data_IF_368282034894
#
_entry.id   IF_368282034894
#
_cell.length_a   1.000
_cell.length_b   1.000
_cell.length_c   1.000
_cell.angle_alpha   90.00
_cell.angle_beta   90.00
_cell.angle_gamma   90.00
#
_symmetry.space_group_name_H-M   'P 1'
#
loop_
_entity.id
_entity.type
_entity.pdbx_description
1 polymer ?
#
# COMPACT_ATOMS: atom_id res chain seq x y z
N UNK A 1 2.95 -38.44 16.77
CA UNK A 1 2.78 -38.01 15.14
C UNK A 1 3.64 -37.32 14.33
N UNK A 2 4.19 -37.12 13.36
CA UNK A 2 5.20 -36.36 12.83
C UNK A 2 4.52 -35.94 11.25
N UNK A 3 3.68 -35.64 11.52
CA UNK A 3 3.28 -35.39 9.79
C UNK A 3 4.03 -34.00 9.07
N UNK A 4 5.14 -35.58 8.44
CA UNK A 4 5.88 -34.51 7.22
C UNK A 4 5.04 -33.91 6.60
N UNK A 5 5.34 -31.95 6.95
CA UNK A 5 4.75 -31.31 6.09
C UNK A 5 5.26 -31.16 4.61
N UNK A 6 5.14 -31.98 3.68
CA UNK A 6 5.66 -32.19 2.39
C UNK A 6 5.25 -31.12 1.16
N UNK A 7 5.69 -30.10 0.59
CA UNK A 7 5.23 -29.47 -0.34
C UNK A 7 5.34 -30.21 -1.59
N UNK A 8 4.21 -30.69 -2.50
CA UNK A 8 3.63 -31.58 -3.30
C UNK A 8 4.28 -30.52 -4.54
N UNK A 9 5.05 -31.34 -5.34
CA UNK A 9 4.70 -30.57 -7.09
C UNK A 9 2.98 -30.04 -7.63
N UNK A 10 2.34 -30.96 -7.38
CA UNK A 10 1.10 -30.75 -7.54
C UNK A 10 0.36 -29.05 -6.57
N UNK A 11 0.93 -28.83 -5.55
CA UNK A 11 0.41 -27.79 -4.86
C UNK A 11 1.19 -26.81 -5.41
N UNK A 12 2.68 -26.52 -5.67
CA UNK A 12 2.84 -25.64 -6.17
C UNK A 12 2.38 -25.24 -7.84
N UNK A 13 2.31 -26.43 -8.57
CA UNK A 13 1.62 -25.81 -9.69
C UNK A 13 0.14 -25.15 -9.52
N UNK A 14 -0.69 -25.73 -8.92
CA UNK A 14 -2.27 -25.73 -8.65
C UNK A 14 -1.88 -23.96 -7.91
N UNK A 15 -1.01 -23.67 -7.26
CA UNK A 15 -0.77 -22.28 -6.43
C UNK A 15 -0.36 -21.41 -7.84
N UNK A 16 0.79 -21.78 -8.60
CA UNK A 16 1.07 -20.94 -9.75
C UNK A 16 0.30 -20.42 -10.74
N UNK A 17 -0.99 -21.61 -10.99
CA UNK A 17 -2.09 -21.23 -12.06
C UNK A 17 -2.97 -20.21 -10.82
N UNK A 18 -3.27 -20.56 -9.69
CA UNK A 18 -4.54 -19.64 -9.14
C UNK A 18 -3.36 -18.49 -9.14
N UNK A 19 -2.89 -18.01 -8.87
CA UNK A 19 -1.55 -17.18 -9.08
C UNK A 19 -1.94 -15.93 -9.78
N UNK A 20 -1.90 -16.48 -11.26
CA UNK A 20 -2.12 -16.66 -12.60
C UNK A 20 -3.73 -15.30 -12.81
N UNK A 21 -4.61 -16.79 -11.97
CA UNK A 21 -5.39 -16.71 -12.53
C UNK A 21 -6.39 -15.22 -11.09
N UNK A 22 -5.47 -15.43 -10.40
CA UNK A 22 -6.33 -14.04 -9.87
C UNK A 22 -5.71 -12.92 -9.92
N UNK A 23 -4.54 -12.96 -10.67
CA UNK A 23 -4.40 -11.68 -11.48
C UNK A 23 -5.23 -11.24 -12.66
N UNK A 24 -5.45 -12.38 -13.49
CA UNK A 24 -6.94 -12.17 -14.40
C UNK A 24 -8.04 -11.83 -13.73
N UNK A 25 -8.52 -12.32 -12.92
CA UNK A 25 -9.83 -11.97 -12.20
C UNK A 25 -9.81 -10.26 -11.37
N UNK A 26 -8.38 -9.97 -10.62
CA UNK A 26 -8.27 -8.63 -10.23
C UNK A 26 -8.18 -7.63 -11.64
N UNK A 27 -7.81 -7.89 -13.01
CA UNK A 27 -7.49 -7.20 -14.39
C UNK A 27 -9.58 -7.15 -14.25
N UNK A 28 -10.27 -7.77 -14.58
CA UNK A 28 -11.36 -7.99 -15.25
C UNK A 28 -12.51 -7.54 -14.18
N UNK A 29 -12.02 -7.49 -12.56
CA UNK A 29 -12.62 -7.01 -11.68
C UNK A 29 -12.30 -5.22 -12.06
N UNK A 30 -11.22 -4.92 -12.33
CA UNK A 30 -10.70 -3.28 -12.87
C UNK A 30 -11.39 -2.81 -13.75
N UNK A 31 -11.36 -3.70 -14.94
CA UNK A 31 -12.16 -3.05 -16.35
C UNK A 31 -13.92 -2.45 -15.75
N UNK A 32 -14.14 -3.57 -14.89
CA UNK A 32 -15.78 -3.21 -14.70
C UNK A 32 -16.23 -2.51 -13.67
N UNK A 33 -14.80 -2.03 -13.28
CA UNK A 33 -15.53 -1.28 -11.97
C UNK A 33 -15.24 0.31 -13.00
N UNK A 34 -13.95 0.53 -13.95
CA UNK A 34 -14.40 1.47 -14.59
C UNK A 34 -14.91 1.64 -15.26
N UNK A 35 -15.84 0.79 -15.90
CA UNK A 35 -16.87 0.91 -16.36
C UNK A 35 -18.22 1.31 -15.74
N UNK A 36 -18.14 1.08 -14.57
CA UNK A 36 -19.05 1.65 -13.62
C UNK A 36 -18.93 2.93 -13.64
N UNK A 37 -17.42 3.43 -13.11
CA UNK A 37 -17.38 4.76 -13.07
C UNK A 37 -17.61 5.51 -13.83
N UNK A 38 -17.23 5.14 -15.47
CA UNK A 38 -17.95 5.60 -16.53
C UNK A 38 -19.27 6.23 -16.72
N UNK A 39 -20.00 5.13 -16.46
CA UNK A 39 -21.40 5.37 -16.37
C UNK A 39 -21.98 5.83 -15.61
N UNK A 40 -21.41 6.14 -14.58
CA UNK A 40 -22.13 7.08 -13.06
C UNK A 40 -21.69 8.59 -13.63
N UNK A 41 -20.58 8.33 -14.01
CA UNK A 41 -19.99 9.63 -14.03
C UNK A 41 -20.68 10.54 -15.51
N UNK A 42 -21.23 9.67 -16.58
CA UNK A 42 -21.84 10.41 -18.02
C UNK A 42 -23.27 10.50 -17.01
N UNK A 43 -23.97 9.96 -16.29
CA UNK A 43 -25.43 10.16 -15.96
C UNK A 43 -25.47 10.72 -14.59
N UNK A 44 -25.04 10.72 -13.73
CA UNK A 44 -24.60 11.74 -12.30
C UNK A 44 -23.76 12.36 -12.08
N UNK A 45 -22.67 12.37 -12.24
CA UNK A 45 -21.46 13.24 -12.32
C UNK A 45 -19.91 12.35 -11.51
N UNK A 46 -19.01 13.21 -11.57
CA UNK A 46 -17.81 12.71 -11.10
C UNK A 46 -17.81 12.63 -9.34
N UNK A 47 -18.48 13.45 -8.86
CA UNK A 47 -18.41 13.45 -7.40
C UNK A 47 -19.20 13.07 -6.41
N UNK A 48 -20.52 12.56 -7.35
CA UNK A 48 -21.49 12.67 -6.77
C UNK A 48 -21.93 11.20 -6.58
N UNK A 49 -22.46 10.63 -5.24
CA UNK A 49 -23.17 9.07 -5.08
C UNK A 49 -23.95 9.03 -6.48
N UNK A 50 -23.69 7.57 -6.31
CA UNK A 50 -24.32 7.14 -7.53
C UNK A 50 -25.01 5.50 -7.24
N UNK A 51 -26.16 5.11 -7.77
CA UNK A 51 -26.65 3.89 -7.85
C UNK A 51 -27.62 3.38 -8.63
N UNK A 52 -27.18 1.94 -9.25
CA UNK A 52 -27.20 1.74 -10.17
C UNK A 52 -27.70 -0.03 -9.71
N UNK A 53 -29.34 -0.49 -10.28
CA UNK A 53 -29.78 -1.58 -9.96
C UNK A 53 -30.31 -2.26 -11.21
N UNK A 54 -29.66 -3.76 -11.65
CA UNK A 54 -29.99 -4.43 -12.42
C UNK A 54 -30.24 -5.59 -12.23
N UNK A 55 -31.62 -6.27 -11.98
CA UNK A 55 -31.40 -7.74 -11.85
C UNK A 55 -31.71 -7.80 -10.14
N UNK A 56 -31.09 -8.89 -9.75
CA UNK A 56 -30.56 -9.23 -8.50
C UNK A 56 -29.26 -8.71 -7.70
N UNK A 57 -28.86 -7.49 -8.99
CA UNK A 57 -27.31 -6.78 -8.16
C UNK A 57 -27.32 -5.64 -7.99
N UNK A 58 -26.75 -4.82 -7.47
CA UNK A 58 -26.87 -3.09 -6.86
C UNK A 58 -25.52 -2.60 -7.06
N UNK A 59 -24.78 -1.97 -7.63
CA UNK A 59 -23.66 -1.01 -7.81
C UNK A 59 -23.68 -0.12 -7.33
N UNK A 60 -23.21 0.25 -5.92
CA UNK A 60 -23.10 1.52 -5.53
C UNK A 60 -22.05 2.55 -5.02
N UNK A 61 -21.82 3.42 -5.56
CA UNK A 61 -20.74 4.13 -5.94
C UNK A 61 -20.55 5.00 -4.53
N UNK A 62 -19.51 4.90 -3.58
CA UNK A 62 -19.46 5.37 -2.50
C UNK A 62 -18.13 6.22 -2.53
N UNK A 63 -18.61 7.67 -2.37
CA UNK A 63 -17.44 9.02 -2.59
C UNK A 63 -16.44 9.08 -1.07
N UNK A 64 -15.53 9.10 -1.53
CA UNK A 64 -14.60 9.27 0.03
C UNK A 64 -13.80 10.68 -0.63
N UNK A 65 -13.97 11.44 0.55
CA UNK A 65 -12.85 12.73 -0.02
C UNK A 65 -12.09 12.74 1.35
N UNK A 66 -10.56 13.18 0.93
CA UNK A 66 -9.41 12.71 1.79
C UNK A 66 -8.50 14.75 1.86
N UNK A 67 -9.31 15.39 2.44
CA UNK A 67 -8.54 16.72 2.32
C UNK A 67 -7.04 16.73 2.83
N UNK A 68 -5.94 16.89 2.26
CA UNK A 68 -4.90 16.93 2.67
C UNK A 68 -4.26 18.14 2.48
N UNK A 69 -3.44 18.97 3.36
CA UNK A 69 -2.74 20.33 3.35
C UNK A 69 -1.68 19.82 2.27
N UNK A 70 -1.25 20.86 1.78
CA UNK A 70 -0.20 20.64 1.07
C UNK A 70 1.16 20.78 2.17
N UNK A 71 2.39 20.34 2.81
CA UNK A 71 3.08 20.87 3.68
C UNK A 71 3.96 21.83 3.75
N UNK A 72 4.03 22.27 2.35
CA UNK A 72 5.09 23.55 2.40
C UNK A 72 4.17 24.79 2.22
N UNK A 73 3.11 24.51 1.62
CA UNK A 73 2.50 25.94 1.49
C UNK A 73 1.24 26.09 2.27
N UNK A 74 0.79 25.23 3.43
CA UNK A 74 0.19 25.51 4.36
C UNK A 74 1.31 25.35 5.59
N UNK A 75 2.77 24.91 6.06
CA UNK A 75 3.54 25.89 6.52
C UNK A 75 4.22 27.12 6.56
N UNK A 76 4.12 27.54 5.46
CA UNK A 76 4.77 28.92 4.54
C UNK A 76 3.18 29.78 5.07
N UNK A 77 2.61 29.05 4.89
CA UNK A 77 1.21 30.23 5.55
C UNK A 77 1.43 30.93 6.64
N UNK A 78 1.45 29.60 7.84
CA UNK A 78 1.11 29.24 8.92
C UNK A 78 2.36 30.07 9.76
N UNK A 79 3.81 29.98 8.95
CA UNK A 79 4.55 31.15 9.12
C UNK A 79 4.08 32.50 9.15
N UNK A 80 3.76 32.82 8.21
CA UNK A 80 3.36 34.36 7.47
C UNK A 80 1.67 34.84 8.87
N UNK A 81 1.66 33.66 8.87
CA UNK A 81 0.52 34.40 10.25
C UNK A 81 0.76 34.07 11.68
N UNK A 82 2.26 34.01 11.57
CA UNK A 82 2.58 33.81 13.24
C UNK A 82 2.00 32.61 14.22
N UNK A 83 1.30 31.44 12.91
CA UNK A 83 0.46 30.41 14.30
C UNK A 83 1.71 29.41 13.91
N UNK A 84 2.69 29.43 14.68
CA UNK A 84 3.67 28.53 15.32
C UNK A 84 3.72 27.02 15.66
N UNK A 85 2.31 27.54 16.37
CA UNK A 85 2.09 26.54 17.08
C UNK A 85 0.89 25.13 16.54
N UNK A 86 0.77 25.31 15.45
CA UNK A 86 0.30 24.70 14.45
C UNK A 86 1.48 23.79 13.20
N UNK A 87 2.97 24.35 13.78
CA UNK A 87 3.90 23.77 13.08
C UNK A 87 4.47 22.91 13.70
N UNK A 88 4.46 21.23 13.43
CA UNK A 88 5.04 20.18 14.04
C UNK A 88 6.61 19.86 13.44
N UNK A 89 7.74 20.28 14.64
CA UNK A 89 8.72 20.51 14.62
C UNK A 89 9.01 19.51 14.97
N UNK A 90 9.39 17.86 14.29
CA UNK A 90 9.40 16.93 14.22
C UNK A 90 11.18 16.90 14.61
N UNK A 91 11.85 16.08 15.88
CA UNK A 91 13.54 15.74 16.18
C UNK A 91 13.22 14.47 15.79
N UNK A 92 13.33 14.35 14.45
CA UNK A 92 13.44 12.59 13.87
C UNK A 92 14.93 12.33 13.84
N UNK A 93 15.62 11.48 13.73
CA UNK A 93 16.96 10.48 13.76
C UNK A 93 17.24 10.54 12.56
N UNK A 94 18.66 11.38 11.57
CA UNK A 94 19.45 11.13 10.35
C UNK A 94 19.42 9.79 10.24
N UNK A 95 18.42 8.68 9.90
CA UNK A 95 18.57 7.35 9.51
C UNK A 95 20.06 7.18 8.42
N UNK A 96 20.00 7.89 7.88
CA UNK A 96 21.03 8.22 6.60
C UNK A 96 22.40 8.28 7.37
N UNK A 97 22.47 9.22 7.80
CA UNK A 97 23.47 9.80 8.50
C UNK A 97 24.17 8.85 9.36
N UNK A 98 23.42 8.15 10.66
CA UNK A 98 23.74 7.22 11.67
C UNK A 98 24.00 5.94 10.53
N UNK A 99 23.22 5.51 10.05
CA UNK A 99 23.81 4.19 8.98
C UNK A 99 25.16 4.25 8.25
N UNK A 100 25.38 5.76 7.75
CA UNK A 100 26.87 6.05 7.27
C UNK A 100 27.91 6.08 8.07
N UNK A 101 27.56 6.79 9.35
CA UNK A 101 28.26 6.67 10.39
C UNK A 101 28.62 5.19 11.00
N UNK A 102 27.60 4.39 11.30
CA UNK A 102 28.02 2.76 11.86
C UNK A 102 29.11 2.05 10.30
N UNK A 103 28.47 2.31 9.27
CA UNK A 103 29.35 1.14 7.82
C UNK A 103 30.60 2.31 8.28
N UNK A 104 31.15 3.26 8.42
CA UNK A 104 32.35 4.16 8.21
C UNK A 104 33.15 3.74 9.97
N UNK A 105 32.76 3.01 11.02
CA UNK A 105 33.12 2.87 11.81
C UNK A 105 33.10 3.94 13.00
N UNK A 106 32.49 5.22 12.66
CA UNK A 106 32.41 6.27 13.74
C UNK A 106 31.14 6.17 14.70
N UNK A 107 30.52 4.78 14.82
CA UNK A 107 29.29 4.48 15.51
C UNK A 107 29.28 3.45 15.51
N UNK A 108 29.25 2.72 17.23
CA UNK A 108 29.42 1.38 17.16
C UNK A 108 27.60 0.55 16.97
N UNK A 109 27.63 -0.26 16.14
CA UNK A 109 26.03 -1.17 15.62
C UNK A 109 25.87 -1.23 16.51
N UNK A 110 26.10 -1.64 17.87
CA UNK A 110 25.99 -2.59 18.96
C UNK A 110 25.10 -1.84 20.03
N UNK A 111 25.69 -0.39 19.84
CA UNK A 111 24.63 0.75 20.76
C UNK A 111 23.39 0.80 20.24
N UNK A 112 23.12 1.15 18.92
CA UNK A 112 21.96 1.38 18.11
C UNK A 112 20.85 0.51 18.13
N UNK A 113 21.24 -1.62 17.91
CA UNK A 113 20.57 -2.30 17.62
C UNK A 113 19.66 -2.54 18.83
N UNK A 114 19.10 -1.89 19.85
CA UNK A 114 17.88 -1.73 20.67
C UNK A 114 16.93 -0.90 19.78
N UNK A 115 17.87 -0.12 18.83
CA UNK A 115 16.82 1.09 18.48
C UNK A 115 16.32 0.50 16.95
N UNK A 116 16.91 -0.77 16.35
CA UNK A 116 16.41 -1.55 15.29
C UNK A 116 15.04 -2.20 15.83
N UNK A 117 14.11 -1.29 15.13
CA UNK A 117 12.63 -2.26 15.10
C UNK A 117 12.52 -3.18 13.54
N UNK A 118 13.54 -4.40 13.45
CA UNK A 118 13.56 -4.74 12.01
C UNK A 118 11.94 -5.89 11.91
N UNK A 119 11.30 -5.14 11.27
CA UNK A 119 10.04 -6.33 11.14
C UNK A 119 10.36 -7.01 9.81
N UNK A 120 10.61 -7.97 9.85
CA UNK A 120 10.75 -9.47 9.09
C UNK A 120 9.55 -9.78 8.71
N UNK A 121 8.88 -9.74 7.13
CA UNK A 121 7.82 -10.02 6.68
C UNK A 121 7.89 -11.33 5.11
N UNK A 122 7.16 -12.15 5.79
CA UNK A 122 7.70 -13.35 5.11
C UNK A 122 6.73 -13.33 3.34
N UNK A 123 7.57 -13.92 2.70
CA UNK A 123 6.72 -13.59 1.49
C UNK A 123 7.09 -14.62 0.58
N UNK A 124 5.92 -15.49 -0.07
CA UNK A 124 5.90 -16.55 -0.74
C UNK A 124 5.61 -16.61 -2.28
N UNK A 125 7.11 -16.29 -3.15
CA UNK A 125 6.77 -16.51 -4.41
C UNK A 125 7.36 -17.65 -5.39
N UNK A 126 6.08 -18.27 -6.64
CA UNK A 126 6.30 -19.23 -6.58
C UNK A 126 6.88 -19.25 -8.16
N UNK A 127 8.15 -19.63 -9.16
CA UNK A 127 8.68 -19.34 -10.44
C UNK A 127 8.54 -20.30 -11.09
N UNK A 128 8.11 -20.92 -12.92
CA UNK A 128 8.75 -21.58 -13.40
C UNK A 128 10.24 -21.64 -13.30
N UNK A 129 10.83 -22.56 -13.04
CA UNK A 129 12.89 -23.18 -13.22
C UNK A 129 12.69 -23.67 -14.89
N UNK A 130 13.44 -23.40 -15.38
CA UNK A 130 13.27 -23.69 -16.53
C UNK A 130 14.68 -24.25 -16.66
N UNK A 131 14.59 -25.91 -16.80
CA UNK A 131 15.66 -27.20 -16.43
C UNK A 131 16.55 -27.13 -17.81
#
# INVERSE_FOLDING_TARGET
MNETIGVTEEEIKRFYVLHDQKKEIEQELHQLKKKFHQFLDGSIGKERKGEIIRGDYQVHRQIRSSSNYMPEVTVQKLDDLNLSDFIITEKRPDTEKLEAAIKLGFVDAATFEDCKNTKVTQAIVVKEVKQ
#
